data_IF_218720041944
#
_entry.id   IF_218720041944
#
_cell.length_a   1.000
_cell.length_b   1.000
_cell.length_c   1.000
_cell.angle_alpha   90.00
_cell.angle_beta   90.00
_cell.angle_gamma   90.00
#
_symmetry.space_group_name_H-M   'P 1'
#
loop_
_entity.id
_entity.type
_entity.pdbx_description
1 polymer ?
2 non-polymer ?
3 non-polymer ?
4 water ?
#
# COMPACT_ATOMS: atom_id res chain seq x y z
N UNK A 2 -8.29 10.18 17.69
CA UNK A 2 -8.25 10.90 16.42
C UNK A 2 -8.80 12.31 16.62
N UNK A 3 -8.17 13.29 15.98
CA UNK A 3 -8.58 14.68 16.16
C UNK A 3 -9.99 14.88 15.62
N UNK A 4 -10.86 15.48 16.44
CA UNK A 4 -12.19 15.85 15.98
C UNK A 4 -12.09 17.18 15.24
N UNK A 5 -12.49 17.18 13.97
CA UNK A 5 -12.44 18.37 13.14
C UNK A 5 -13.78 19.09 13.17
N UNK A 6 -13.73 20.42 13.10
CA UNK A 6 -14.92 21.22 12.93
C UNK A 6 -15.33 21.22 11.47
N UNK A 7 -16.59 20.85 11.21
CA UNK A 7 -17.07 20.73 9.83
C UNK A 7 -17.07 22.06 9.09
N UNK A 8 -17.07 23.19 9.79
CA UNK A 8 -17.00 24.47 9.09
C UNK A 8 -15.66 24.65 8.37
N UNK A 9 -14.64 23.90 8.76
CA UNK A 9 -13.34 23.97 8.12
C UNK A 9 -13.20 23.03 6.93
N UNK A 10 -14.25 22.28 6.60
CA UNK A 10 -14.20 21.27 5.55
C UNK A 10 -15.13 21.69 4.42
N UNK A 11 -14.60 21.69 3.20
CA UNK A 11 -15.41 21.92 2.01
C UNK A 11 -15.27 20.72 1.09
N UNK A 12 -16.40 20.21 0.61
CA UNK A 12 -16.43 19.12 -0.36
C UNK A 12 -16.43 19.74 -1.75
N UNK A 13 -15.41 19.41 -2.55
CA UNK A 13 -15.34 19.87 -3.94
C UNK A 13 -16.12 18.93 -4.86
N UNK A 14 -15.70 17.67 -4.93
CA UNK A 14 -16.18 16.74 -5.92
C UNK A 14 -16.21 15.34 -5.32
N UNK A 15 -17.08 14.49 -5.86
CA UNK A 15 -17.22 13.11 -5.42
C UNK A 15 -16.38 12.24 -6.36
N UNK A 16 -15.31 11.65 -5.82
CA UNK A 16 -14.42 10.85 -6.65
C UNK A 16 -15.03 9.50 -6.96
N UNK A 17 -15.69 8.89 -5.98
CA UNK A 17 -16.26 7.58 -6.20
C UNK A 17 -16.97 7.10 -4.95
N UNK A 18 -17.23 5.79 -4.93
CA UNK A 18 -17.98 5.14 -3.88
C UNK A 18 -17.06 4.19 -3.11
N UNK A 19 -17.13 4.24 -1.78
CA UNK A 19 -16.43 3.31 -0.94
C UNK A 19 -17.36 2.25 -0.36
N UNK A 20 -16.84 1.53 0.63
CA UNK A 20 -17.64 0.51 1.30
C UNK A 20 -18.78 1.14 2.10
N UNK A 21 -18.47 2.13 2.92
CA UNK A 21 -19.42 2.69 3.85
C UNK A 21 -20.15 3.93 3.33
N UNK A 22 -19.89 4.37 2.12
CA UNK A 22 -20.44 5.60 1.64
C UNK A 22 -19.58 6.21 0.55
N UNK A 23 -19.68 7.53 0.41
CA UNK A 23 -19.03 8.25 -0.68
C UNK A 23 -17.58 8.60 -0.36
N UNK A 24 -16.78 8.62 -1.42
CA UNK A 24 -15.40 9.10 -1.35
C UNK A 24 -15.31 10.40 -2.14
N UNK A 25 -14.81 11.44 -1.49
CA UNK A 25 -14.83 12.79 -2.03
C UNK A 25 -13.46 13.43 -1.89
N UNK A 26 -13.28 14.55 -2.57
CA UNK A 26 -12.09 15.37 -2.41
C UNK A 26 -12.54 16.79 -2.08
N UNK A 27 -11.65 17.54 -1.45
CA UNK A 27 -12.04 18.82 -0.93
C UNK A 27 -10.87 19.54 -0.31
N UNK A 28 -11.20 20.52 0.54
CA UNK A 28 -10.22 21.35 1.22
C UNK A 28 -10.47 21.31 2.72
N UNK A 29 -9.38 21.39 3.47
CA UNK A 29 -9.44 21.50 4.92
C UNK A 29 -8.71 22.76 5.33
N UNK A 30 -9.36 23.61 6.11
CA UNK A 30 -8.73 24.78 6.69
C UNK A 30 -8.20 24.40 8.06
N UNK A 31 -6.87 24.44 8.20
CA UNK A 31 -6.19 24.07 9.42
C UNK A 31 -6.35 25.18 10.48
N UNK A 32 -6.04 24.90 11.73
CA UNK A 32 -6.25 25.92 12.77
C UNK A 32 -5.45 27.19 12.52
N UNK A 33 -4.27 27.07 11.89
CA UNK A 33 -3.42 28.18 11.52
C UNK A 33 -3.97 29.00 10.35
N UNK A 34 -5.10 28.58 9.76
CA UNK A 34 -5.77 29.15 8.59
C UNK A 34 -5.22 28.65 7.27
N UNK A 35 -4.12 27.90 7.27
CA UNK A 35 -3.62 27.33 6.03
C UNK A 35 -4.64 26.33 5.48
N UNK A 36 -4.80 26.32 4.16
CA UNK A 36 -5.74 25.44 3.49
C UNK A 36 -4.98 24.38 2.71
N UNK A 37 -5.40 23.11 2.85
CA UNK A 37 -4.78 21.99 2.15
C UNK A 37 -5.87 21.19 1.45
N UNK A 38 -5.48 20.49 0.37
CA UNK A 38 -6.38 19.55 -0.28
C UNK A 38 -6.42 18.27 0.53
N UNK A 39 -7.60 17.68 0.63
CA UNK A 39 -7.79 16.46 1.41
C UNK A 39 -8.71 15.51 0.68
N UNK A 40 -8.60 14.22 1.03
CA UNK A 40 -9.63 13.25 0.72
C UNK A 40 -10.63 13.22 1.86
N UNK A 41 -11.92 13.11 1.52
CA UNK A 41 -13.00 13.11 2.50
C UNK A 41 -13.89 11.90 2.24
N UNK A 42 -13.99 11.00 3.22
CA UNK A 42 -14.89 9.86 3.17
C UNK A 42 -16.08 10.14 4.06
N UNK A 43 -17.28 9.95 3.54
CA UNK A 43 -18.50 10.15 4.30
C UNK A 43 -19.19 8.82 4.57
N UNK A 44 -19.62 8.62 5.81
CA UNK A 44 -20.41 7.46 6.18
C UNK A 44 -21.83 7.65 5.67
N UNK A 45 -22.37 6.65 4.99
CA UNK A 45 -23.68 6.76 4.36
C UNK A 45 -24.74 7.12 5.39
N UNK A 46 -25.73 7.92 4.94
CA UNK A 46 -26.87 8.21 5.81
C UNK A 46 -27.58 6.89 6.14
N UNK A 47 -28.13 6.83 7.35
CA UNK A 47 -28.79 5.62 7.79
C UNK A 47 -27.84 4.49 8.09
N UNK A 48 -26.64 4.81 8.57
CA UNK A 48 -25.65 3.80 8.91
C UNK A 48 -26.06 3.03 10.16
N UNK A 49 -25.72 1.74 10.17
CA UNK A 49 -25.83 0.94 11.38
C UNK A 49 -24.72 1.30 12.36
N UNK A 50 -24.93 0.94 13.63
CA UNK A 50 -23.92 1.20 14.65
C UNK A 50 -22.62 0.44 14.35
N UNK A 51 -22.74 -0.76 13.79
CA UNK A 51 -21.53 -1.52 13.46
C UNK A 51 -20.77 -0.86 12.32
N UNK A 52 -21.49 -0.33 11.32
CA UNK A 52 -20.83 0.39 10.23
C UNK A 52 -20.06 1.59 10.77
N UNK A 53 -20.68 2.39 11.64
CA UNK A 53 -19.99 3.50 12.26
C UNK A 53 -18.75 3.04 13.02
N UNK A 54 -18.87 1.93 13.77
CA UNK A 54 -17.75 1.40 14.53
C UNK A 54 -16.61 0.97 13.61
N UNK A 55 -16.92 0.24 12.55
CA UNK A 55 -15.88 -0.24 11.64
C UNK A 55 -15.29 0.90 10.83
N UNK A 56 -16.13 1.85 10.41
CA UNK A 56 -15.66 3.02 9.67
C UNK A 56 -14.64 3.81 10.48
N UNK A 57 -15.03 4.25 11.69
CA UNK A 57 -14.14 5.03 12.53
C UNK A 57 -13.00 4.19 13.09
N UNK A 58 -13.23 2.89 13.28
CA UNK A 58 -12.17 2.02 13.76
C UNK A 58 -10.97 2.02 12.84
N UNK A 59 -11.22 2.03 11.53
CA UNK A 59 -10.08 2.03 10.60
C UNK A 59 -9.36 3.36 10.59
N UNK A 60 -10.09 4.47 10.80
CA UNK A 60 -9.43 5.75 10.97
C UNK A 60 -8.60 5.76 12.24
N UNK A 61 -9.07 5.08 13.29
CA UNK A 61 -8.34 5.01 14.55
C UNK A 61 -7.00 4.30 14.38
N UNK A 62 -6.97 3.23 13.58
CA UNK A 62 -5.71 2.54 13.30
C UNK A 62 -4.77 3.45 12.50
N UNK A 63 -5.28 4.04 11.42
CA UNK A 63 -4.45 4.90 10.59
C UNK A 63 -3.84 6.04 11.39
N UNK A 64 -4.61 6.57 12.34
CA UNK A 64 -4.17 7.66 13.20
C UNK A 64 -3.03 7.31 14.15
N UNK A 65 -2.71 6.03 14.32
CA UNK A 65 -1.57 5.65 15.14
C UNK A 65 -0.25 6.04 14.49
N UNK A 66 -0.23 6.25 13.18
CA UNK A 66 1.01 6.39 12.43
C UNK A 66 1.16 7.82 11.92
N UNK A 67 2.29 8.44 12.23
CA UNK A 67 2.68 9.71 11.61
C UNK A 67 3.98 9.46 10.87
N UNK A 68 3.89 9.27 9.56
CA UNK A 68 5.07 8.94 8.77
C UNK A 68 4.84 9.46 7.37
N UNK A 69 5.89 9.89 6.65
CA UNK A 69 5.66 10.45 5.31
C UNK A 69 5.16 9.44 4.31
N UNK A 70 5.41 8.15 4.54
CA UNK A 70 4.98 7.05 3.68
C UNK A 70 3.73 6.31 4.13
N UNK A 71 3.03 6.82 5.14
CA UNK A 71 1.74 6.28 5.56
C UNK A 71 0.70 7.38 5.39
N UNK A 72 -0.45 7.04 4.81
CA UNK A 72 -1.49 8.06 4.58
C UNK A 72 -1.81 8.76 5.89
N UNK A 73 -1.78 10.10 5.86
CA UNK A 73 -1.96 10.92 7.06
C UNK A 73 -3.44 11.11 7.34
N UNK A 74 -3.83 10.91 8.59
CA UNK A 74 -5.21 11.18 9.02
C UNK A 74 -5.24 12.61 9.55
N UNK A 75 -5.95 13.48 8.83
CA UNK A 75 -6.12 14.84 9.34
C UNK A 75 -7.11 14.89 10.48
N UNK A 76 -8.12 14.03 10.46
CA UNK A 76 -9.04 13.90 11.58
C UNK A 76 -10.36 13.33 11.14
N UNK A 77 -11.32 13.35 12.06
CA UNK A 77 -12.66 12.80 11.84
C UNK A 77 -13.70 13.83 12.26
N UNK A 78 -14.91 13.70 11.70
CA UNK A 78 -16.06 14.45 12.18
C UNK A 78 -17.04 13.41 12.74
N UNK A 79 -17.14 13.32 14.07
CA UNK A 79 -18.18 12.53 14.70
C UNK A 79 -19.30 13.33 15.38
N UNK A 80 -19.16 14.65 15.52
CA UNK A 80 -20.10 15.43 16.31
C UNK A 80 -21.18 16.11 15.47
N UNK A 81 -21.10 15.95 14.16
CA UNK A 81 -22.14 16.38 13.24
C UNK A 81 -22.25 15.31 12.17
N UNK A 82 -23.32 15.41 11.38
CA UNK A 82 -23.54 14.44 10.31
C UNK A 82 -23.50 15.14 8.95
N UNK A 83 -23.02 14.42 7.91
CA UNK A 83 -22.52 13.05 7.96
C UNK A 83 -21.19 12.88 8.71
N UNK A 84 -20.98 11.69 9.27
CA UNK A 84 -19.70 11.33 9.86
C UNK A 84 -18.66 11.27 8.74
N UNK A 85 -17.44 11.74 9.03
CA UNK A 85 -16.45 11.94 7.98
C UNK A 85 -15.09 11.49 8.46
N UNK A 86 -14.28 10.99 7.52
CA UNK A 86 -12.85 10.74 7.72
C UNK A 86 -12.07 11.56 6.72
N UNK A 87 -11.14 12.38 7.20
CA UNK A 87 -10.40 13.31 6.37
C UNK A 87 -8.93 12.91 6.35
N UNK A 88 -8.39 12.64 5.16
CA UNK A 88 -7.02 12.18 4.99
C UNK A 88 -6.31 13.00 3.92
N UNK A 89 -4.99 12.87 3.84
CA UNK A 89 -4.27 13.68 2.86
C UNK A 89 -4.67 13.29 1.44
N UNK A 90 -4.65 14.29 0.57
CA UNK A 90 -5.09 14.12 -0.81
C UNK A 90 -3.99 13.46 -1.62
N UNK A 91 -4.33 12.42 -2.37
CA UNK A 91 -3.36 11.74 -3.21
C UNK A 91 -3.87 11.80 -4.65
N UNK A 92 -3.26 12.67 -5.45
CA UNK A 92 -3.87 13.04 -6.72
C UNK A 92 -3.93 11.88 -7.69
N UNK A 93 -2.94 11.00 -7.67
CA UNK A 93 -2.80 9.95 -8.67
C UNK A 93 -3.40 8.62 -8.25
N UNK A 94 -4.07 8.57 -7.09
CA UNK A 94 -4.93 7.43 -6.79
C UNK A 94 -4.16 6.19 -6.40
N UNK A 95 -4.76 5.03 -6.65
CA UNK A 95 -4.14 3.76 -6.27
C UNK A 95 -3.01 3.44 -7.24
N UNK A 96 -1.94 2.86 -6.69
CA UNK A 96 -0.72 2.68 -7.46
C UNK A 96 -0.91 1.71 -8.62
N UNK A 97 -1.63 0.61 -8.41
CA UNK A 97 -1.78 -0.37 -9.48
C UNK A 97 -2.51 0.23 -10.69
N UNK A 98 -3.60 0.96 -10.45
CA UNK A 98 -4.33 1.57 -11.55
C UNK A 98 -3.51 2.67 -12.20
N UNK A 99 -2.74 3.42 -11.40
CA UNK A 99 -1.92 4.50 -11.96
C UNK A 99 -0.84 3.94 -12.87
N UNK A 100 -0.15 2.88 -12.46
CA UNK A 100 0.90 2.31 -13.30
C UNK A 100 0.34 1.69 -14.57
N UNK A 101 -0.90 1.16 -14.53
CA UNK A 101 -1.47 0.55 -15.73
C UNK A 101 -1.73 1.59 -16.81
N UNK A 102 -1.98 2.83 -16.42
CA UNK A 102 -2.18 3.89 -17.41
C UNK A 102 -0.86 4.32 -18.04
N UNK A 103 0.24 4.00 -17.40
CA UNK A 103 1.59 4.45 -17.68
C UNK A 103 2.58 3.44 -18.24
N UNK A 104 2.11 2.31 -18.78
CA UNK A 104 3.00 1.17 -19.00
C UNK A 104 4.28 1.59 -19.73
N UNK A 105 5.41 1.23 -19.13
CA UNK A 105 6.76 1.49 -19.61
C UNK A 105 7.10 2.97 -19.73
N UNK A 106 6.38 3.85 -19.04
CA UNK A 106 6.59 5.29 -19.20
C UNK A 106 7.45 5.94 -18.12
N UNK A 107 7.90 5.20 -17.11
CA UNK A 107 8.72 5.77 -16.06
C UNK A 107 10.12 5.19 -16.14
N UNK A 108 11.09 5.94 -15.61
CA UNK A 108 12.43 5.40 -15.53
C UNK A 108 12.52 4.39 -14.38
N UNK A 109 13.50 3.50 -14.47
CA UNK A 109 13.75 2.57 -13.38
C UNK A 109 13.94 3.31 -12.07
N UNK A 110 14.63 4.44 -12.10
CA UNK A 110 14.94 5.15 -10.85
C UNK A 110 13.67 5.74 -10.24
N UNK A 111 12.73 6.23 -11.07
CA UNK A 111 11.43 6.64 -10.57
C UNK A 111 10.70 5.47 -9.90
N UNK A 112 10.68 4.31 -10.55
CA UNK A 112 10.01 3.16 -9.95
C UNK A 112 10.67 2.78 -8.62
N UNK A 113 12.00 2.81 -8.56
CA UNK A 113 12.69 2.47 -7.31
C UNK A 113 12.34 3.47 -6.21
N UNK A 114 12.20 4.75 -6.56
CA UNK A 114 11.78 5.72 -5.56
C UNK A 114 10.41 5.41 -4.99
N UNK A 115 9.46 4.99 -5.84
CA UNK A 115 8.15 4.60 -5.36
C UNK A 115 8.27 3.42 -4.39
N UNK A 116 9.05 2.42 -4.78
CA UNK A 116 9.25 1.22 -3.96
C UNK A 116 9.95 1.54 -2.65
N UNK A 117 10.89 2.50 -2.66
CA UNK A 117 11.58 2.87 -1.42
C UNK A 117 10.61 3.51 -0.45
N UNK A 118 9.72 4.39 -0.94
CA UNK A 118 8.69 4.96 -0.08
C UNK A 118 7.82 3.91 0.56
N UNK A 119 7.35 2.94 -0.23
CA UNK A 119 6.51 1.88 0.31
C UNK A 119 7.25 1.09 1.38
N UNK A 120 8.52 0.75 1.13
CA UNK A 120 9.28 0.00 2.13
C UNK A 120 9.49 0.83 3.40
N UNK A 121 9.71 2.13 3.26
CA UNK A 121 9.92 2.97 4.43
C UNK A 121 8.67 3.03 5.30
N UNK A 122 7.50 3.17 4.66
CA UNK A 122 6.26 3.13 5.41
C UNK A 122 6.05 1.80 6.12
N UNK A 123 6.37 0.69 5.43
CA UNK A 123 6.24 -0.61 6.07
C UNK A 123 7.23 -0.80 7.20
N UNK A 124 8.45 -0.25 7.06
CA UNK A 124 9.40 -0.30 8.17
C UNK A 124 8.80 0.35 9.41
N UNK A 125 8.12 1.49 9.24
CA UNK A 125 7.54 2.14 10.41
C UNK A 125 6.35 1.37 10.95
N UNK A 126 5.48 0.86 10.06
CA UNK A 126 4.33 0.08 10.50
C UNK A 126 4.76 -1.13 11.31
N UNK A 127 5.79 -1.84 10.82
CA UNK A 127 6.28 -3.03 11.52
C UNK A 127 7.03 -2.66 12.81
N UNK A 128 7.70 -1.51 12.83
CA UNK A 128 8.30 -0.99 14.06
C UNK A 128 7.25 -0.75 15.13
N UNK A 129 6.04 -0.40 14.71
CA UNK A 129 4.94 -0.06 15.62
C UNK A 129 4.15 -1.27 16.08
N UNK A 130 4.49 -2.46 15.60
CA UNK A 130 3.86 -3.69 16.03
C UNK A 130 2.68 -4.15 15.20
N UNK A 131 2.46 -3.53 14.05
CA UNK A 131 1.29 -3.84 13.24
C UNK A 131 1.68 -4.75 12.10
N UNK A 132 0.81 -5.70 11.78
CA UNK A 132 0.90 -6.48 10.56
C UNK A 132 -0.23 -6.04 9.66
N UNK A 133 0.11 -5.65 8.43
CA UNK A 133 -0.88 -5.05 7.56
C UNK A 133 -1.86 -6.08 7.02
N UNK A 134 -1.32 -7.19 6.49
CA UNK A 134 -1.99 -8.40 5.97
C UNK A 134 -2.65 -8.19 4.61
N UNK A 135 -2.88 -6.93 4.24
CA UNK A 135 -3.43 -6.47 2.97
C UNK A 135 -2.45 -5.80 2.00
N UNK A 136 -1.14 -5.92 2.18
CA UNK A 136 -0.22 -5.08 1.43
C UNK A 136 -0.22 -5.48 -0.04
N UNK A 137 -0.60 -4.55 -0.91
CA UNK A 137 -0.80 -4.78 -2.33
C UNK A 137 -0.74 -3.41 -3.00
N UNK A 138 -0.44 -3.38 -4.30
CA UNK A 138 -0.34 -2.09 -4.99
C UNK A 138 -1.65 -1.33 -4.97
N UNK A 139 -2.79 -2.02 -4.94
CA UNK A 139 -4.09 -1.37 -4.89
C UNK A 139 -4.31 -0.63 -3.57
N UNK A 140 -3.59 -1.02 -2.54
CA UNK A 140 -3.64 -0.40 -1.22
C UNK A 140 -2.53 0.63 -0.98
N UNK A 141 -1.74 0.95 -2.00
CA UNK A 141 -0.78 2.03 -1.97
C UNK A 141 -1.37 3.19 -2.75
N UNK A 142 -1.28 4.40 -2.21
CA UNK A 142 -1.75 5.59 -2.90
C UNK A 142 -0.57 6.44 -3.31
N UNK A 143 -0.72 7.20 -4.40
CA UNK A 143 0.42 7.92 -4.97
C UNK A 143 0.03 9.36 -5.25
N UNK A 144 0.84 10.30 -4.77
CA UNK A 144 0.45 11.70 -4.87
C UNK A 144 0.96 12.35 -6.17
N UNK A 145 0.77 13.68 -6.25
CA UNK A 145 1.12 14.42 -7.46
C UNK A 145 2.61 14.36 -7.76
N UNK A 146 3.42 14.16 -6.73
CA UNK A 146 4.88 14.09 -6.82
C UNK A 146 5.39 12.65 -6.92
N UNK A 147 4.49 11.70 -7.09
CA UNK A 147 4.77 10.25 -7.16
C UNK A 147 5.28 9.67 -5.85
N UNK A 148 5.01 10.32 -4.74
CA UNK A 148 5.31 9.72 -3.44
C UNK A 148 4.24 8.69 -3.13
N UNK A 149 4.67 7.48 -2.73
CA UNK A 149 3.76 6.36 -2.47
C UNK A 149 3.60 6.14 -0.98
N UNK A 150 2.34 5.93 -0.56
CA UNK A 150 2.02 5.84 0.87
C UNK A 150 1.09 4.66 1.14
N UNK A 151 1.34 3.95 2.26
CA UNK A 151 0.51 2.80 2.61
C UNK A 151 -0.85 3.27 3.08
N UNK A 152 -1.90 2.60 2.60
CA UNK A 152 -3.28 2.90 2.96
C UNK A 152 -4.03 1.61 3.30
N UNK A 153 -5.35 1.74 3.50
CA UNK A 153 -6.24 0.59 3.68
C UNK A 153 -5.88 -0.29 4.88
N UNK A 154 -6.18 0.19 6.07
CA UNK A 154 -5.90 -0.52 7.31
C UNK A 154 -7.02 -1.47 7.73
N UNK A 155 -8.02 -1.68 6.87
CA UNK A 155 -9.15 -2.54 7.22
C UNK A 155 -8.76 -3.91 7.75
N UNK A 156 -7.74 -4.54 7.17
CA UNK A 156 -7.30 -5.85 7.62
C UNK A 156 -6.14 -5.79 8.61
N UNK A 157 -5.68 -4.60 8.97
CA UNK A 157 -4.51 -4.46 9.83
C UNK A 157 -4.81 -4.93 11.24
N UNK A 158 -3.81 -5.57 11.87
CA UNK A 158 -3.94 -6.08 13.24
C UNK A 158 -2.68 -5.77 14.04
N UNK A 159 -2.88 -5.43 15.32
CA UNK A 159 -1.78 -5.45 16.28
C UNK A 159 -1.29 -6.88 16.44
N UNK A 160 0.03 -7.04 16.54
CA UNK A 160 0.62 -8.35 16.75
C UNK A 160 0.44 -8.77 18.21
N UNK A 175 -9.13 -13.12 2.62
CA UNK A 175 -7.68 -13.13 2.56
C UNK A 175 -7.18 -13.06 1.11
N UNK A 176 -6.33 -12.08 0.82
CA UNK A 176 -5.83 -11.89 -0.55
C UNK A 176 -4.75 -12.91 -0.93
N UNK A 177 -5.19 -14.08 -1.41
CA UNK A 177 -4.30 -15.22 -1.63
C UNK A 177 -3.04 -14.81 -2.40
N UNK A 178 -3.21 -14.07 -3.50
CA UNK A 178 -2.07 -13.74 -4.36
C UNK A 178 -0.98 -12.94 -3.63
N UNK A 179 -1.36 -12.19 -2.60
CA UNK A 179 -0.42 -11.37 -1.86
C UNK A 179 0.08 -12.00 -0.57
N UNK A 180 -0.41 -13.18 -0.22
CA UNK A 180 -0.23 -13.71 1.12
C UNK A 180 0.87 -14.78 1.13
N UNK A 181 1.68 -14.77 2.20
CA UNK A 181 2.79 -15.70 2.27
C UNK A 181 2.28 -17.14 2.42
N UNK A 182 3.11 -18.13 2.06
CA UNK A 182 2.65 -19.53 2.16
C UNK A 182 2.22 -19.93 3.56
N UNK A 183 2.94 -19.45 4.58
CA UNK A 183 2.62 -19.83 5.95
C UNK A 183 1.35 -19.14 6.45
N UNK A 184 1.08 -17.91 5.98
CA UNK A 184 -0.16 -17.27 6.38
C UNK A 184 -1.37 -17.89 5.69
N UNK A 185 -1.20 -18.37 4.45
CA UNK A 185 -2.26 -19.15 3.80
C UNK A 185 -2.46 -20.47 4.54
N UNK A 186 -1.38 -21.16 4.80
CA UNK A 186 -1.44 -22.50 5.40
C UNK A 186 -2.13 -22.50 6.75
N UNK A 187 -1.49 -21.87 7.75
CA UNK A 187 -2.00 -21.77 9.11
C UNK A 187 -2.44 -20.40 9.65
N UNK A 188 -2.52 -19.37 8.84
CA UNK A 188 -2.80 -18.01 9.36
C UNK A 188 -1.67 -17.48 10.23
N UNK A 189 -0.43 -17.76 9.83
CA UNK A 189 0.70 -17.23 10.56
C UNK A 189 1.08 -15.90 9.89
N UNK A 190 0.71 -14.81 10.56
CA UNK A 190 0.86 -13.46 10.02
C UNK A 190 1.88 -12.78 10.90
N UNK A 191 3.00 -12.41 10.31
CA UNK A 191 4.09 -11.73 11.02
C UNK A 191 4.54 -10.58 10.14
N UNK A 192 5.49 -9.76 10.61
CA UNK A 192 6.04 -8.76 9.70
C UNK A 192 6.74 -9.43 8.52
N UNK A 193 7.23 -10.66 8.69
CA UNK A 193 7.85 -11.39 7.58
C UNK A 193 6.84 -11.82 6.53
N UNK A 194 5.56 -12.02 6.89
CA UNK A 194 4.57 -12.25 5.85
C UNK A 194 4.25 -10.97 5.12
N UNK A 195 4.33 -9.83 5.81
CA UNK A 195 4.20 -8.56 5.09
C UNK A 195 5.35 -8.36 4.12
N UNK A 196 6.55 -8.81 4.49
CA UNK A 196 7.70 -8.72 3.57
C UNK A 196 7.43 -9.56 2.32
N UNK A 197 6.85 -10.76 2.49
CA UNK A 197 6.40 -11.51 1.32
C UNK A 197 5.49 -10.67 0.44
N UNK A 198 4.48 -10.03 1.05
CA UNK A 198 3.56 -9.20 0.29
C UNK A 198 4.31 -8.07 -0.39
N UNK A 199 5.30 -7.50 0.30
CA UNK A 199 6.10 -6.45 -0.33
C UNK A 199 6.80 -6.96 -1.57
N UNK A 200 7.28 -8.21 -1.55
CA UNK A 200 7.85 -8.78 -2.76
C UNK A 200 6.86 -8.82 -3.90
N UNK A 201 5.59 -9.08 -3.57
CA UNK A 201 4.56 -9.08 -4.61
C UNK A 201 4.35 -7.66 -5.14
N UNK A 202 4.33 -6.68 -4.24
CA UNK A 202 4.17 -5.29 -4.65
C UNK A 202 5.31 -4.88 -5.57
N UNK A 203 6.53 -5.33 -5.25
CA UNK A 203 7.68 -5.02 -6.08
C UNK A 203 7.51 -5.59 -7.48
N UNK A 204 7.01 -6.81 -7.58
CA UNK A 204 6.67 -7.36 -8.88
C UNK A 204 5.58 -6.54 -9.58
N UNK A 205 4.52 -6.16 -8.86
CA UNK A 205 3.47 -5.34 -9.45
C UNK A 205 4.02 -4.04 -10.02
N UNK A 206 4.90 -3.36 -9.27
CA UNK A 206 5.41 -2.07 -9.73
C UNK A 206 6.27 -2.26 -10.96
N UNK A 207 7.18 -3.24 -10.93
CA UNK A 207 8.07 -3.45 -12.06
C UNK A 207 7.32 -4.02 -13.27
N UNK A 208 6.11 -4.53 -13.08
CA UNK A 208 5.23 -5.01 -14.15
C UNK A 208 4.19 -3.98 -14.57
N UNK A 209 4.24 -2.77 -14.02
CA UNK A 209 3.27 -1.72 -14.33
C UNK A 209 1.83 -2.13 -14.05
N UNK A 210 1.62 -2.82 -12.94
CA UNK A 210 0.25 -3.09 -12.50
C UNK A 210 -0.34 -4.36 -13.06
N UNK A 211 0.49 -5.25 -13.59
CA UNK A 211 -0.02 -6.58 -13.92
C UNK A 211 -0.51 -7.27 -12.65
N UNK A 212 -1.51 -8.13 -12.80
CA UNK A 212 -2.07 -8.83 -11.67
C UNK A 212 -1.16 -9.99 -11.28
N UNK A 213 -0.79 -10.11 -10.00
CA UNK A 213 0.05 -11.24 -9.58
C UNK A 213 -0.64 -12.56 -9.90
N UNK A 214 0.10 -13.44 -10.56
CA UNK A 214 -0.37 -14.77 -10.97
C UNK A 214 -1.56 -14.69 -11.91
N UNK A 215 -1.75 -13.54 -12.55
CA UNK A 215 -2.78 -13.33 -13.56
C UNK A 215 -4.11 -13.88 -13.04
N UNK A 216 -4.82 -14.68 -13.82
CA UNK A 216 -6.10 -15.29 -13.46
C UNK A 216 -6.02 -16.74 -12.95
N UNK A 217 -4.82 -17.26 -12.66
CA UNK A 217 -4.68 -18.65 -12.20
C UNK A 217 -5.67 -18.96 -11.08
N UNK A 218 -6.25 -20.17 -11.13
CA UNK A 218 -7.09 -20.66 -10.04
C UNK A 218 -6.34 -20.50 -8.73
N UNK A 219 -7.06 -20.05 -7.69
CA UNK A 219 -6.41 -19.83 -6.40
C UNK A 219 -5.76 -21.11 -5.85
N UNK A 220 -6.36 -22.27 -6.11
CA UNK A 220 -5.75 -23.52 -5.67
C UNK A 220 -4.40 -23.73 -6.33
N UNK A 221 -4.25 -23.29 -7.58
CA UNK A 221 -2.99 -23.45 -8.28
C UNK A 221 -1.97 -22.40 -7.87
N UNK A 222 -2.41 -21.19 -7.51
CA UNK A 222 -1.49 -20.22 -6.93
C UNK A 222 -0.88 -20.77 -5.65
N UNK A 223 -1.73 -21.32 -4.77
CA UNK A 223 -1.25 -21.91 -3.52
C UNK A 223 -0.28 -23.05 -3.78
N UNK A 224 -0.65 -23.99 -4.67
CA UNK A 224 0.16 -25.19 -4.83
C UNK A 224 1.47 -24.88 -5.55
N UNK A 225 1.41 -24.04 -6.59
CA UNK A 225 2.61 -23.70 -7.35
C UNK A 225 3.65 -23.03 -6.46
N UNK A 226 3.23 -22.03 -5.68
CA UNK A 226 4.17 -21.37 -4.78
C UNK A 226 4.76 -22.38 -3.81
N UNK A 227 3.90 -23.22 -3.23
CA UNK A 227 4.38 -24.23 -2.29
C UNK A 227 5.41 -25.15 -2.94
N UNK A 228 5.19 -25.52 -4.22
CA UNK A 228 6.14 -26.36 -4.93
C UNK A 228 7.45 -25.66 -5.28
N UNK A 229 7.56 -24.36 -5.04
CA UNK A 229 8.78 -23.65 -5.33
C UNK A 229 8.75 -22.80 -6.58
N UNK A 230 7.61 -22.68 -7.24
CA UNK A 230 7.49 -21.80 -8.38
C UNK A 230 7.28 -20.36 -7.92
N UNK A 231 7.78 -19.41 -8.72
CA UNK A 231 7.68 -17.99 -8.41
C UNK A 231 7.35 -17.21 -9.67
N UNK A 232 6.84 -16.01 -9.45
CA UNK A 232 6.52 -15.13 -10.57
C UNK A 232 7.78 -14.87 -11.38
N UNK A 233 7.68 -14.80 -12.71
CA UNK A 233 8.85 -14.60 -13.57
C UNK A 233 9.28 -13.15 -13.53
N UNK A 234 10.50 -12.85 -13.95
CA UNK A 234 10.96 -11.45 -13.94
C UNK A 234 10.14 -10.60 -14.90
N UNK A 235 9.69 -9.44 -14.46
CA UNK A 235 9.04 -8.52 -15.39
C UNK A 235 10.00 -8.15 -16.51
N UNK A 236 9.43 -7.75 -17.65
CA UNK A 236 10.26 -7.42 -18.80
C UNK A 236 11.24 -6.29 -18.45
N UNK A 237 12.51 -6.49 -18.81
CA UNK A 237 13.57 -5.51 -18.58
C UNK A 237 13.79 -5.24 -17.09
N UNK A 238 13.47 -6.19 -16.24
CA UNK A 238 13.62 -5.95 -14.81
C UNK A 238 15.09 -6.03 -14.43
N UNK A 239 15.61 -5.03 -13.71
CA UNK A 239 16.98 -5.14 -13.20
C UNK A 239 17.15 -6.39 -12.34
N UNK A 240 18.34 -7.01 -12.46
CA UNK A 240 18.61 -8.24 -11.73
C UNK A 240 18.56 -8.02 -10.22
N UNK A 241 19.05 -6.86 -9.76
CA UNK A 241 19.00 -6.56 -8.33
C UNK A 241 17.57 -6.62 -7.81
N UNK A 242 16.62 -6.11 -8.60
CA UNK A 242 15.23 -6.03 -8.15
C UNK A 242 14.52 -7.38 -8.24
N UNK A 243 14.82 -8.18 -9.27
CA UNK A 243 14.23 -9.51 -9.32
C UNK A 243 14.75 -10.39 -8.19
N UNK A 244 16.06 -10.36 -7.93
CA UNK A 244 16.59 -11.09 -6.78
C UNK A 244 15.94 -10.63 -5.48
N UNK A 245 15.68 -9.31 -5.34
CA UNK A 245 15.02 -8.84 -4.13
C UNK A 245 13.62 -9.44 -3.98
N UNK A 246 12.89 -9.56 -5.10
CA UNK A 246 11.61 -10.27 -5.07
C UNK A 246 11.78 -11.70 -4.58
N UNK A 247 12.74 -12.43 -5.16
CA UNK A 247 12.96 -13.82 -4.76
C UNK A 247 13.35 -13.94 -3.30
N UNK A 248 14.09 -12.96 -2.78
CA UNK A 248 14.47 -12.98 -1.37
C UNK A 248 13.27 -12.72 -0.47
N UNK A 249 12.39 -11.81 -0.86
CA UNK A 249 11.14 -11.62 -0.14
C UNK A 249 10.26 -12.85 -0.18
N UNK A 250 10.42 -13.68 -1.21
CA UNK A 250 9.65 -14.89 -1.45
C UNK A 250 10.27 -16.15 -0.87
N UNK A 251 11.30 -16.04 -0.05
CA UNK A 251 11.89 -17.23 0.57
C UNK A 251 10.82 -18.04 1.30
N UNK A 252 10.84 -19.36 1.10
CA UNK A 252 9.87 -20.22 1.77
C UNK A 252 9.97 -20.09 3.29
N UNK A 253 11.20 -20.03 3.81
CA UNK A 253 11.42 -19.87 5.25
C UNK A 253 11.34 -18.39 5.58
N UNK A 254 10.35 -18.03 6.41
CA UNK A 254 10.15 -16.62 6.73
C UNK A 254 11.35 -16.00 7.43
N UNK A 255 12.14 -16.80 8.16
CA UNK A 255 13.31 -16.28 8.84
C UNK A 255 14.43 -15.88 7.87
N UNK A 256 14.36 -16.31 6.62
CA UNK A 256 15.39 -15.95 5.65
C UNK A 256 15.03 -14.73 4.82
N UNK A 257 13.84 -14.19 5.00
CA UNK A 257 13.45 -12.99 4.26
C UNK A 257 14.13 -11.77 4.86
N UNK A 258 14.39 -10.74 4.05
CA UNK A 258 14.95 -9.50 4.61
C UNK A 258 13.94 -8.83 5.51
N UNK A 259 14.47 -8.06 6.48
CA UNK A 259 13.67 -7.13 7.24
C UNK A 259 13.39 -5.89 6.40
N UNK A 260 12.31 -5.18 6.74
CA UNK A 260 12.01 -3.94 6.02
C UNK A 260 13.17 -2.95 6.07
N UNK A 261 13.87 -2.86 7.20
CA UNK A 261 15.00 -1.93 7.26
C UNK A 261 16.07 -2.29 6.24
N UNK A 262 16.26 -3.60 6.01
CA UNK A 262 17.23 -4.04 5.01
C UNK A 262 16.73 -3.76 3.61
N UNK A 263 15.42 -3.87 3.38
CA UNK A 263 14.88 -3.53 2.06
C UNK A 263 15.11 -2.06 1.76
N UNK A 264 14.83 -1.19 2.74
CA UNK A 264 15.06 0.24 2.54
C UNK A 264 16.52 0.49 2.21
N UNK A 265 17.43 -0.16 2.94
CA UNK A 265 18.87 -0.01 2.68
C UNK A 265 19.23 -0.47 1.28
N UNK A 266 18.67 -1.60 0.84
CA UNK A 266 18.96 -2.11 -0.49
C UNK A 266 18.52 -1.12 -1.55
N UNK A 267 17.32 -0.58 -1.41
CA UNK A 267 16.84 0.35 -2.43
C UNK A 267 17.61 1.66 -2.39
N UNK A 268 17.99 2.12 -1.20
CA UNK A 268 18.77 3.35 -1.10
C UNK A 268 20.10 3.23 -1.85
N UNK A 269 20.77 2.09 -1.75
CA UNK A 269 22.04 1.91 -2.47
C UNK A 269 21.84 1.82 -3.97
N UNK A 270 20.73 1.23 -4.43
CA UNK A 270 20.43 1.24 -5.86
C UNK A 270 20.20 2.67 -6.36
N UNK A 271 19.51 3.48 -5.55
CA UNK A 271 19.34 4.90 -5.86
C UNK A 271 20.69 5.61 -5.85
N UNK A 272 21.57 5.22 -4.91
CA UNK A 272 22.91 5.82 -4.82
C UNK A 272 23.62 5.80 -6.16
N UNK A 273 23.94 4.61 -6.67
CA UNK A 273 24.41 4.52 -8.05
C UNK A 273 23.36 3.89 -8.96
N UNK A 274 22.74 4.65 -9.86
CA UNK A 274 21.80 4.06 -10.81
C UNK A 274 22.42 3.04 -11.73
N UNK A 275 23.76 3.07 -11.89
CA UNK A 275 24.39 2.14 -12.80
C UNK A 275 24.15 0.67 -12.44
N UNK A 276 24.02 0.37 -11.15
CA UNK A 276 23.72 -1.00 -10.76
C UNK A 276 22.40 -1.47 -11.34
N UNK A 277 21.46 -0.55 -11.57
CA UNK A 277 20.17 -0.91 -12.14
C UNK A 277 20.26 -1.29 -13.62
N UNK A 278 21.38 -0.98 -14.28
CA UNK A 278 21.51 -1.31 -15.69
C UNK A 278 21.83 -2.79 -15.93
N UNK A 279 22.08 -3.56 -14.87
CA UNK A 279 22.26 -5.00 -15.02
C UNK A 279 20.87 -5.63 -15.00
N UNK A 280 20.50 -6.27 -16.10
CA UNK A 280 19.14 -6.75 -16.31
C UNK A 280 19.10 -8.25 -16.13
N UNK A 281 17.99 -8.76 -15.58
CA UNK A 281 17.78 -10.19 -15.53
C UNK A 281 17.58 -10.74 -16.94
N UNK A 282 18.06 -11.96 -17.16
CA UNK A 282 17.91 -12.60 -18.47
C UNK A 282 16.97 -13.80 -18.39
N UNK A 288 2.10 -15.00 -18.67
CA UNK A 288 3.33 -15.79 -18.78
C UNK A 288 3.22 -17.07 -17.94
N UNK A 289 4.36 -17.54 -17.44
CA UNK A 289 4.38 -18.73 -16.61
C UNK A 289 5.36 -18.56 -15.46
N UNK A 290 5.21 -19.42 -14.47
CA UNK A 290 6.02 -19.38 -13.25
C UNK A 290 7.32 -20.14 -13.43
N UNK A 291 8.37 -19.65 -12.76
CA UNK A 291 9.69 -20.27 -12.86
C UNK A 291 9.99 -21.06 -11.58
N UNK A 292 10.59 -22.23 -11.76
CA UNK A 292 10.90 -23.07 -10.62
C UNK A 292 12.13 -22.55 -9.88
#
# INVERSE_FOLDING_TARGET
MAKELDATNISIDKVVGAGEFGEVCSGRLKLPSKKEISVAIKTLKVGYTEKQRRDFLGEASIMGQFDHPNIIRLEGVVTKSKPVMIVTEYMENGSLDSFLRKHDAQFTVIQLVGMLRGIASGMKYLSDMGYVHRDLAARNILINSNLVCKVSDFGLSRVLEDDPEAAYTTRGGKIPIRWTSPEAIAYRKFTSASDVWSYGIVLWEVMSYGERPYWEMSNQDVIKAVDEGYRLPPPMDCPAALYQLMLDCWQKDRNNRPKFEQIVSILDKLIRNPGSLKIITSAAARPSNLLLDLEHHHHHH
#
